data_IF_330522879209
#
_entry.id   IF_330522879209
#
_cell.length_a   1.000
_cell.length_b   1.000
_cell.length_c   1.000
_cell.angle_alpha   90.00
_cell.angle_beta   90.00
_cell.angle_gamma   90.00
#
_symmetry.space_group_name_H-M   'P 1'
#
loop_
_entity.id
_entity.type
_entity.pdbx_description
1 polymer ?
#
# COMPACT_ATOMS: atom_id res chain seq x y z
N UNK A 1 -17.96 12.42 9.65
CA UNK A 1 -17.67 11.68 8.61
C UNK A 1 -17.88 12.33 7.06
N UNK A 2 -18.58 12.85 5.87
CA UNK A 2 -18.91 12.72 5.05
C UNK A 2 -17.84 13.77 4.72
N UNK A 3 -17.42 15.29 5.12
CA UNK A 3 -16.59 15.98 4.79
C UNK A 3 -14.81 15.43 4.99
N UNK A 4 -14.84 14.69 6.11
CA UNK A 4 -13.19 14.49 6.35
C UNK A 4 -13.17 13.43 4.79
N UNK A 5 -14.15 12.08 4.82
CA UNK A 5 -13.73 11.11 4.11
C UNK A 5 -14.01 11.84 2.23
N UNK A 6 -14.63 13.19 2.01
CA UNK A 6 -14.69 14.00 1.02
C UNK A 6 -12.81 14.43 0.61
N UNK A 7 -12.10 15.00 1.96
CA UNK A 7 -11.12 15.29 2.33
C UNK A 7 -10.10 13.95 1.89
N UNK A 8 -10.24 13.37 2.51
CA UNK A 8 -9.41 11.43 1.75
C UNK A 8 -9.56 11.55 0.38
N UNK A 9 -10.76 11.43 0.05
CA UNK A 9 -10.56 11.34 -1.65
C UNK A 9 -9.98 12.61 -2.66
N UNK A 10 -9.55 13.34 -1.53
CA UNK A 10 -8.56 14.58 -2.69
C UNK A 10 -7.13 14.01 -2.50
N UNK A 11 -6.63 13.48 -1.19
CA UNK A 11 -5.40 12.39 -1.52
C UNK A 11 -5.16 11.35 -2.45
N UNK A 12 -6.21 11.28 -3.08
CA UNK A 12 -6.00 10.18 -4.00
C UNK A 12 -5.18 10.71 -5.55
N UNK A 13 -4.61 9.57 -5.92
CA UNK A 13 -4.11 10.22 -7.26
C UNK A 13 -4.84 10.29 -8.52
N UNK A 14 -5.10 11.71 -9.02
CA UNK A 14 -5.57 11.55 -10.32
C UNK A 14 -5.42 10.65 -11.61
N UNK A 15 -6.47 10.39 -12.62
CA UNK A 15 -6.02 9.57 -13.67
C UNK A 15 -5.21 10.34 -14.64
N UNK A 16 -4.69 11.24 -14.63
CA UNK A 16 -3.37 11.97 -14.72
C UNK A 16 -2.51 11.65 -14.10
N UNK A 17 -1.98 11.51 -13.13
CA UNK A 17 -1.01 11.66 -12.05
C UNK A 17 -0.68 9.89 -12.24
N UNK A 18 -1.84 9.25 -12.20
CA UNK A 18 -1.72 7.80 -12.26
C UNK A 18 -1.03 7.41 -13.58
N UNK A 19 -1.17 8.06 -14.80
CA UNK A 19 -0.64 7.84 -16.13
C UNK A 19 1.00 8.66 -16.23
N UNK A 20 1.03 9.75 -15.67
CA UNK A 20 2.29 10.12 -15.44
C UNK A 20 3.36 9.30 -15.22
N UNK A 21 2.79 8.55 -14.14
CA UNK A 21 3.40 7.83 -13.20
C UNK A 21 3.97 5.88 -14.43
N UNK A 22 2.84 5.76 -15.34
CA UNK A 22 3.07 4.38 -16.16
C UNK A 22 4.01 5.16 -17.36
N UNK A 23 4.14 6.17 -17.67
CA UNK A 23 4.59 6.89 -18.57
C UNK A 23 6.28 7.08 -18.28
N UNK A 24 6.47 6.65 -16.96
CA UNK A 24 8.23 7.13 -16.42
C UNK A 24 8.86 6.05 -16.87
N UNK A 25 9.95 6.41 -17.45
CA UNK A 25 11.09 5.04 -18.22
C UNK A 25 11.65 4.10 -17.35
N UNK A 26 11.70 4.78 -15.64
CA UNK A 26 12.31 3.97 -15.25
C UNK A 26 11.90 3.99 -13.40
N UNK A 27 11.92 2.87 -12.74
CA UNK A 27 11.77 2.85 -11.39
C UNK A 27 12.46 4.43 -10.81
N UNK A 28 13.53 4.69 -11.03
CA UNK A 28 13.62 5.84 -10.35
C UNK A 28 12.88 7.04 -10.56
N UNK A 29 12.23 7.25 -11.85
CA UNK A 29 11.50 8.46 -12.18
C UNK A 29 10.36 8.09 -11.73
N UNK A 30 9.55 7.18 -11.13
CA UNK A 30 8.50 6.50 -10.74
C UNK A 30 8.33 7.16 -9.21
N UNK A 31 9.69 6.68 -8.53
CA UNK A 31 9.91 6.98 -6.86
C UNK A 31 9.78 8.50 -7.27
N UNK A 32 10.53 9.10 -7.82
CA UNK A 32 10.66 10.65 -7.69
C UNK A 32 9.32 11.30 -8.19
N UNK A 33 8.86 10.96 -8.95
CA UNK A 33 7.43 11.53 -9.45
C UNK A 33 6.15 11.10 -8.24
N UNK A 34 6.81 9.83 -7.36
CA UNK A 34 5.82 9.51 -6.18
C UNK A 34 5.80 10.83 -5.39
N UNK A 35 7.34 11.25 -5.07
CA UNK A 35 7.54 12.51 -3.56
C UNK A 35 6.63 13.21 -3.56
N UNK A 36 6.24 14.00 -5.21
CA UNK A 36 5.33 15.34 -5.11
C UNK A 36 3.78 14.90 -5.19
N UNK A 37 3.82 13.71 -4.78
CA UNK A 37 2.17 13.21 -4.15
C UNK A 37 1.85 13.00 -2.78
N UNK A 38 0.64 12.74 -2.67
CA UNK A 38 0.03 12.40 -1.21
C UNK A 38 1.37 10.94 -0.09
N UNK A 39 2.09 10.14 -1.61
CA UNK A 39 2.97 9.12 -1.26
C UNK A 39 4.26 9.40 -0.60
N UNK A 40 4.56 10.91 -0.74
CA UNK A 40 5.93 11.67 -0.45
C UNK A 40 6.76 10.66 -0.98
N UNK A 41 8.27 11.51 -0.69
CA UNK A 41 9.68 10.62 -0.50
C UNK A 41 9.69 8.85 0.21
N UNK A 42 9.90 8.17 -1.02
CA UNK A 42 10.09 6.83 -0.56
C UNK A 42 11.41 6.32 -0.49
N UNK A 43 11.97 5.76 0.35
CA UNK A 43 13.49 5.73 0.38
C UNK A 43 14.17 4.16 -0.47
N UNK A 44 14.81 4.33 -1.33
CA UNK A 44 15.17 3.32 -1.95
C UNK A 44 16.36 2.55 -1.69
N UNK A 45 15.83 1.59 -0.95
CA UNK A 45 16.92 0.83 -0.47
C UNK A 45 17.58 0.07 -1.48
N UNK A 46 19.34 0.22 -1.50
CA UNK A 46 20.10 -0.93 -2.50
C UNK A 46 19.88 -2.21 -2.40
N UNK A 47 19.73 -2.53 -1.08
CA UNK A 47 19.59 -4.20 -0.21
C UNK A 47 17.92 -4.41 -0.61
N UNK A 48 17.98 -5.08 -1.27
CA UNK A 48 16.70 -6.06 -1.37
C UNK A 48 16.22 -6.01 -2.58
N UNK A 49 14.82 -6.84 -2.83
CA UNK A 49 13.81 -6.48 -4.42
C UNK A 49 13.02 -5.16 -3.48
N UNK A 50 13.14 -3.47 -4.71
CA UNK A 50 12.72 -2.86 -4.51
C UNK A 50 11.69 -2.57 -4.65
N UNK A 51 10.97 -3.74 -5.34
CA UNK A 51 9.21 -3.86 -5.80
C UNK A 51 8.71 -4.34 -4.54
N UNK A 52 9.59 -5.38 -3.52
CA UNK A 52 8.95 -5.40 -2.56
C UNK A 52 8.76 -4.68 -1.55
N UNK A 53 9.81 -3.90 -1.34
CA UNK A 53 10.16 -2.08 -0.37
C UNK A 53 8.89 -1.15 -0.88
N UNK A 54 8.70 -1.19 -2.18
CA UNK A 54 7.57 -0.15 -2.54
C UNK A 54 5.99 -0.98 -2.05
N UNK A 55 5.86 -2.14 -2.53
CA UNK A 55 4.30 -2.70 -2.15
C UNK A 55 4.58 -3.00 -0.91
N UNK A 56 5.44 -2.72 0.50
CA UNK A 56 4.87 -2.46 1.65
C UNK A 56 4.91 -1.31 2.00
N UNK A 57 5.56 -0.10 1.51
CA UNK A 57 5.55 1.23 1.82
C UNK A 57 4.13 1.77 1.12
N UNK A 58 2.92 0.85 0.06
CA UNK A 58 1.95 1.28 -0.30
C UNK A 58 1.06 0.75 0.46
N UNK A 59 0.96 -0.36 1.11
CA UNK A 59 0.31 -1.13 1.89
C UNK A 59 0.47 -0.88 3.18
N UNK A 60 1.46 0.03 3.79
CA UNK A 60 1.45 1.03 4.81
C UNK A 60 0.59 2.02 5.08
N UNK A 61 0.89 2.91 3.79
CA UNK A 61 0.01 3.96 2.95
C UNK A 61 -1.44 3.61 3.38
N UNK A 62 -1.98 2.97 2.85
CA UNK A 62 -3.15 2.29 2.51
C UNK A 62 -3.80 2.10 4.05
N UNK A 63 -3.54 0.99 5.22
CA UNK A 63 -3.90 1.11 6.25
C UNK A 63 -4.15 2.02 6.54
N UNK A 64 -2.63 3.41 7.30
CA UNK A 64 -3.00 4.08 7.69
C UNK A 64 -4.04 5.15 7.29
N UNK A 65 -4.12 5.31 6.08
CA UNK A 65 -5.99 5.78 5.47
C UNK A 65 -7.13 5.15 5.82
N UNK A 66 -6.94 3.82 6.16
CA UNK A 66 -7.67 2.72 6.42
C UNK A 66 -8.57 3.24 7.78
N UNK A 67 -7.56 3.28 8.59
CA UNK A 67 -7.59 3.51 10.16
C UNK A 67 -8.15 4.61 10.44
N UNK A 68 -7.68 5.78 9.43
CA UNK A 68 -8.61 7.39 9.64
C UNK A 68 -9.97 7.24 9.16
N UNK A 69 -10.17 6.27 8.38
CA UNK A 69 -12.18 6.25 7.64
C UNK A 69 -12.28 5.18 8.86
N UNK A 70 -12.11 4.26 9.36
CA UNK A 70 -12.82 3.17 10.81
C UNK A 70 -12.90 3.84 12.12
N UNK A 71 -12.02 5.34 11.95
CA UNK A 71 -11.96 5.57 13.68
C UNK A 71 -13.19 6.89 13.21
N UNK A 72 -13.23 7.09 12.25
CA UNK A 72 -14.29 8.35 11.86
C UNK A 72 -15.65 7.30 11.84
N UNK A 73 -15.94 6.37 11.52
CA UNK A 73 -17.16 5.77 11.26
C UNK A 73 -18.06 5.53 12.84
N UNK A 74 -19.36 5.16 12.27
CA UNK A 74 -19.84 4.50 13.63
C UNK A 74 -19.53 3.11 13.79
N UNK A 75 -19.65 2.65 14.68
CA UNK A 75 -19.24 1.62 16.02
C UNK A 75 -19.22 0.28 14.47
N UNK A 76 -20.62 0.24 14.25
CA UNK A 76 -20.87 -1.01 13.56
C UNK A 76 -20.45 -0.72 12.00
N UNK A 77 -20.46 0.44 11.65
CA UNK A 77 -19.81 0.99 10.08
C UNK A 77 -18.17 -0.04 10.27
N UNK A 78 -17.53 1.00 11.50
CA UNK A 78 -16.17 0.36 11.44
C UNK A 78 -15.57 -0.60 11.59
N UNK A 79 -16.16 -1.60 12.30
CA UNK A 79 -16.40 -2.94 12.88
C UNK A 79 -16.44 -3.70 11.64
N UNK A 80 -17.28 -3.45 10.93
CA UNK A 80 -17.21 -4.20 9.32
C UNK A 80 -16.50 -3.83 8.46
N UNK A 81 -16.07 -2.53 8.12
CA UNK A 81 -14.59 -2.28 7.87
C UNK A 81 -13.66 -2.69 8.21
N UNK A 82 -13.08 -2.30 9.09
CA UNK A 82 -11.78 -3.55 9.97
C UNK A 82 -11.92 -4.61 9.53
N UNK A 83 -13.09 -4.89 9.85
CA UNK A 83 -13.18 -6.98 9.36
C UNK A 83 -12.88 -7.30 7.52
N UNK A 84 -13.36 -6.51 7.04
CA UNK A 84 -12.99 -6.82 6.01
C UNK A 84 -11.75 -6.60 5.07
N UNK A 85 -11.08 -5.09 5.56
CA UNK A 85 -9.84 -5.20 5.20
C UNK A 85 -9.33 -5.63 5.91
N UNK A 86 -8.93 -6.88 7.13
CA UNK A 86 -8.04 -7.65 7.36
C UNK A 86 -8.51 -9.10 6.67
N UNK A 87 -9.48 -9.35 6.14
CA UNK A 87 -9.62 -10.56 4.94
C UNK A 87 -8.86 -10.17 3.64
N UNK A 88 -9.25 -8.80 3.27
CA UNK A 88 -8.06 -8.62 2.30
C UNK A 88 -6.38 -8.44 2.57
N UNK A 89 -6.24 -8.28 3.72
CA UNK A 89 -4.42 -8.25 3.99
C UNK A 89 -4.16 -10.20 4.25
N UNK A 90 -5.34 -10.69 4.75
CA UNK A 90 -4.76 -12.52 4.56
C UNK A 90 -4.96 -12.60 3.33
N UNK A 91 -5.85 -12.66 2.68
CA UNK A 91 -5.54 -12.72 0.97
C UNK A 91 -4.48 -12.42 0.44
N UNK A 92 -3.60 -11.21 0.46
CA UNK A 92 -2.42 -11.06 0.54
C UNK A 92 -1.28 -11.87 0.62
N UNK A 93 -1.54 -11.06 1.87
CA UNK A 93 -0.26 -12.17 2.89
C UNK A 93 -0.30 -14.05 1.98
N UNK A 94 -1.49 -14.75 2.23
CA UNK A 94 -1.35 -15.86 1.65
C UNK A 94 -0.67 -16.03 0.26
N UNK A 95 -0.99 -15.25 -0.42
CA UNK A 95 -0.13 -14.94 -2.03
C UNK A 95 1.03 -14.93 -1.61
N UNK A 96 1.36 -13.97 -0.81
CA UNK A 96 3.03 -13.67 -0.32
C UNK A 96 3.82 -14.88 -0.01
N UNK A 97 3.21 -16.27 1.15
CA UNK A 97 3.40 -17.18 1.58
C UNK A 97 3.70 -18.22 -0.03
N UNK A 98 2.82 -18.65 -0.53
CA UNK A 98 3.02 -19.40 -1.48
C UNK A 98 3.38 -18.94 -2.65
N UNK A 99 3.94 -17.63 -3.08
CA UNK A 99 5.15 -17.00 -3.58
C UNK A 99 6.89 -17.11 -3.46
N UNK A 100 6.70 -17.42 -1.92
CA UNK A 100 8.00 -17.81 -1.67
C UNK A 100 7.98 -19.31 -0.82
N UNK A 101 7.31 -19.98 -1.28
CA UNK A 101 7.51 -21.67 -1.35
C UNK A 101 7.93 -21.85 -2.58
N UNK A 102 7.46 -21.46 -3.65
CA UNK A 102 7.37 -21.80 -4.50
C UNK A 102 8.84 -20.97 -5.39
N UNK A 103 9.56 -20.37 -4.62
CA UNK A 103 10.51 -19.58 -5.70
C UNK A 103 11.85 -20.45 -4.44
N UNK A 104 11.60 -20.95 -3.58
CA UNK A 104 12.33 -21.76 -2.19
C UNK A 104 13.21 -20.66 -1.32
N UNK A 105 12.15 -19.90 -0.93
CA UNK A 105 12.59 -19.12 -0.38
C UNK A 105 12.95 -19.20 1.36
N UNK A 106 13.67 -19.35 2.45
CA UNK A 106 13.49 -19.69 3.44
C UNK A 106 12.63 -19.10 4.34
N UNK A 107 12.13 -19.66 5.65
CA UNK A 107 10.91 -19.27 6.19
C UNK A 107 11.22 -18.17 6.89
N UNK A 108 11.99 -17.78 7.34
CA UNK A 108 12.48 -16.73 7.73
C UNK A 108 12.55 -15.49 6.85
N UNK A 109 13.44 -15.46 5.40
CA UNK A 109 12.57 -14.83 4.71
C UNK A 109 11.41 -14.41 3.94
N UNK A 110 10.39 -15.48 3.89
CA UNK A 110 8.94 -14.85 3.75
C UNK A 110 8.36 -14.32 4.85
N UNK A 111 8.46 -14.54 6.08
CA UNK A 111 8.09 -13.77 7.27
C UNK A 111 8.28 -12.54 7.31
N UNK A 112 9.68 -12.05 6.85
CA UNK A 112 10.23 -10.45 6.55
C UNK A 112 8.73 -9.43 5.76
N UNK A 113 8.63 -10.56 4.71
CA UNK A 113 7.74 -9.94 3.74
C UNK A 113 5.89 -10.07 3.93
N UNK A 114 5.81 -10.37 5.30
CA UNK A 114 3.83 -10.09 5.79
C UNK A 114 4.44 -9.25 6.97
#
# INVERSE_FOLDING_TARGET
>A
MVIRSHAMMADLLTPEQMRALADGESLVVFVEQLADTPYGEIPITTDGDTSIALEKVFYQKFIERMMGIVDLAPTNIGDFLQSYYYLRFEAINLKRIIRGKYSGLPNPKIIEFL
#
